data_IF_812274151652
#
_entry.id   IF_812274151652
#
_cell.length_a   1.000
_cell.length_b   1.000
_cell.length_c   1.000
_cell.angle_alpha   90.00
_cell.angle_beta   90.00
_cell.angle_gamma   90.00
#
_symmetry.space_group_name_H-M   'P 1'
#
loop_
_entity.id
_entity.type
_entity.pdbx_description
1 polymer ?
#
# COMPACT_ATOMS: atom_id res chain seq x y z
N UNK A 1 9.90 -14.63 99.10
CA UNK A 1 10.15 -14.24 97.89
C UNK A 1 9.72 -14.90 96.38
N UNK A 2 9.17 -13.79 96.47
CA UNK A 2 8.68 -14.31 94.84
C UNK A 2 9.59 -14.59 93.98
N UNK A 3 8.81 -15.88 92.79
CA UNK A 3 9.63 -16.15 91.23
C UNK A 3 8.50 -15.78 90.21
N UNK A 4 8.24 -14.88 89.77
CA UNK A 4 7.61 -14.84 89.03
C UNK A 4 7.42 -13.44 87.97
N UNK A 5 8.23 -13.27 86.73
CA UNK A 5 8.12 -12.05 85.91
C UNK A 5 9.03 -12.56 84.36
N UNK A 6 10.17 -13.39 84.58
CA UNK A 6 10.82 -13.73 83.11
C UNK A 6 9.55 -14.55 81.70
N UNK A 7 8.48 -15.41 82.17
CA UNK A 7 8.03 -15.92 80.93
C UNK A 7 7.33 -14.93 80.41
N UNK A 8 6.89 -14.00 80.57
CA UNK A 8 5.35 -13.53 80.24
C UNK A 8 6.31 -12.18 78.70
N UNK A 9 7.29 -11.77 79.15
CA UNK A 9 7.82 -11.07 77.94
C UNK A 9 8.20 -11.16 76.47
N UNK A 10 8.71 -13.09 76.92
CA UNK A 10 9.11 -13.73 75.58
C UNK A 10 8.08 -13.91 74.62
N UNK A 11 7.16 -14.50 75.44
CA UNK A 11 5.67 -14.71 74.79
C UNK A 11 5.25 -13.56 74.14
N UNK A 12 4.76 -12.72 74.41
CA UNK A 12 3.90 -11.41 74.00
C UNK A 12 4.72 -10.82 73.34
N UNK A 13 6.42 -10.73 73.09
CA UNK A 13 7.67 -10.53 71.75
C UNK A 13 6.85 -11.28 70.74
N UNK A 14 6.96 -12.32 70.57
CA UNK A 14 6.79 -13.33 69.60
C UNK A 14 5.43 -13.54 69.31
N UNK A 15 4.08 -13.09 70.30
CA UNK A 15 2.82 -12.58 69.16
C UNK A 15 2.53 -11.62 68.80
N UNK A 16 3.59 -10.59 69.23
CA UNK A 16 3.46 -9.10 68.27
C UNK A 16 4.19 -9.46 66.83
N UNK A 17 4.98 -9.94 67.12
CA UNK A 17 5.76 -10.33 65.57
C UNK A 17 5.19 -11.41 64.41
N UNK A 18 3.86 -12.04 64.92
CA UNK A 18 3.12 -12.45 64.44
C UNK A 18 2.07 -11.75 63.75
N UNK A 19 1.49 -10.86 64.69
CA UNK A 19 0.64 -9.81 64.38
C UNK A 19 1.26 -8.99 63.30
N UNK A 20 2.21 -8.52 63.40
CA UNK A 20 3.18 -7.67 62.08
C UNK A 20 3.13 -8.69 61.25
N UNK A 21 3.81 -9.69 60.51
CA UNK A 21 3.50 -10.66 59.78
C UNK A 21 2.30 -10.28 59.18
N UNK A 22 1.17 -11.05 59.82
CA UNK A 22 -0.33 -11.19 59.40
C UNK A 22 -0.69 -9.77 58.15
N UNK A 23 -0.25 -9.08 59.16
CA UNK A 23 -0.76 -7.44 58.73
C UNK A 23 0.35 -6.99 57.37
N UNK A 24 1.78 -7.29 56.96
CA UNK A 24 2.18 -7.65 56.21
C UNK A 24 1.61 -8.17 55.30
N UNK A 25 1.37 -9.67 55.34
CA UNK A 25 0.58 -10.27 54.63
C UNK A 25 -0.46 -9.81 53.72
N UNK A 26 -1.61 -9.37 54.87
CA UNK A 26 -2.93 -8.69 54.43
C UNK A 26 -2.40 -7.51 53.18
N UNK A 27 -1.29 -6.80 53.92
CA UNK A 27 -1.05 -5.29 53.06
C UNK A 27 -0.63 -5.52 51.16
N UNK A 28 -0.04 -6.81 51.58
CA UNK A 28 0.53 -7.32 50.03
C UNK A 28 -0.32 -7.50 49.15
N UNK A 29 -1.22 -8.75 49.66
CA UNK A 29 -2.40 -9.03 49.18
C UNK A 29 -3.64 -7.87 48.43
N UNK A 30 -3.62 -6.45 49.58
CA UNK A 30 -4.52 -5.72 49.48
C UNK A 30 -3.46 -4.75 48.17
N UNK A 31 -2.48 -4.36 48.17
CA UNK A 31 -1.67 -3.95 46.92
C UNK A 31 -1.57 -4.96 45.78
N UNK A 32 -1.32 -5.80 46.05
CA UNK A 32 -1.27 -6.54 44.58
C UNK A 32 -3.15 -6.76 43.94
N UNK A 33 -3.57 -6.39 44.85
CA UNK A 33 -5.28 -6.25 44.71
C UNK A 33 -5.58 -4.74 43.82
N UNK A 34 -4.57 -3.85 43.87
CA UNK A 34 -4.99 -2.74 43.79
C UNK A 34 -4.27 -2.49 42.37
N UNK A 35 -2.86 -3.09 42.74
CA UNK A 35 -1.75 -3.28 41.65
C UNK A 35 -2.69 -4.19 39.76
N UNK A 36 -3.58 -5.10 40.63
CA UNK A 36 -4.69 -5.78 38.95
C UNK A 36 -5.19 -5.13 38.72
N UNK A 37 -6.07 -4.01 39.52
CA UNK A 37 -7.51 -3.71 39.17
C UNK A 37 -6.67 -2.52 38.23
N UNK A 38 -5.75 -1.35 38.86
CA UNK A 38 -5.08 -0.26 37.89
C UNK A 38 -4.98 -0.90 36.70
N UNK A 39 -4.18 -2.32 36.66
CA UNK A 39 -4.08 -3.03 34.85
C UNK A 39 -5.00 -2.82 34.51
N UNK A 40 -6.30 -3.48 35.31
CA UNK A 40 -7.66 -3.84 34.55
C UNK A 40 -8.26 -2.44 33.55
N UNK A 41 -8.37 -0.98 34.69
CA UNK A 41 -8.63 -0.22 34.50
C UNK A 41 -8.00 0.38 32.79
N UNK A 42 -6.17 0.11 33.28
CA UNK A 42 -5.72 0.93 31.98
C UNK A 42 -5.84 0.35 30.57
N UNK A 43 -5.77 -1.40 30.47
CA UNK A 43 -6.37 -2.29 29.73
C UNK A 43 -7.90 -1.77 29.30
N UNK A 44 -8.75 -1.17 29.66
CA UNK A 44 -9.97 -0.66 29.52
C UNK A 44 -10.02 0.22 28.89
N UNK A 45 -9.46 1.18 29.17
CA UNK A 45 -9.04 2.58 28.72
C UNK A 45 -8.69 2.85 27.43
N UNK A 46 -7.36 1.72 27.35
CA UNK A 46 -6.86 1.37 25.74
C UNK A 46 -8.07 0.91 25.31
N UNK A 47 -9.11 -0.04 25.26
CA UNK A 47 -9.84 -0.82 24.21
C UNK A 47 -10.95 0.60 24.18
N UNK A 48 -11.00 1.39 24.88
CA UNK A 48 -12.10 2.59 24.95
C UNK A 48 -11.55 3.10 23.71
N UNK A 49 -10.18 3.66 23.86
CA UNK A 49 -9.67 4.79 23.23
C UNK A 49 -9.45 4.02 21.25
N UNK A 50 -9.22 2.49 21.44
CA UNK A 50 -9.27 1.88 20.36
C UNK A 50 -10.53 2.19 19.34
N UNK A 51 -11.52 1.34 20.17
CA UNK A 51 -13.24 1.65 19.83
C UNK A 51 -13.54 3.19 18.91
N UNK A 52 -12.98 3.74 19.80
CA UNK A 52 -13.55 5.39 19.32
C UNK A 52 -12.63 5.42 18.55
N UNK A 53 -11.00 5.37 17.90
CA UNK A 53 -10.52 5.59 17.08
C UNK A 53 -11.02 5.12 15.86
N UNK A 54 -11.66 3.83 16.47
CA UNK A 54 -12.13 3.03 14.61
C UNK A 54 -13.63 3.46 14.55
N UNK A 55 -14.13 3.68 15.33
CA UNK A 55 -15.37 4.89 15.30
C UNK A 55 -15.38 6.23 14.32
N UNK A 56 -14.50 7.01 14.53
CA UNK A 56 -13.74 7.67 14.26
C UNK A 56 -13.15 8.07 12.63
N UNK A 57 -12.83 6.46 12.75
CA UNK A 57 -11.71 6.72 11.55
C UNK A 57 -12.68 5.81 10.58
N UNK A 58 -14.36 5.49 10.61
CA UNK A 58 -15.19 5.32 10.21
C UNK A 58 -16.10 6.09 9.76
N UNK A 59 -16.38 7.33 10.38
CA UNK A 59 -17.21 8.25 10.39
C UNK A 59 -16.21 9.54 9.21
N UNK A 60 -15.40 9.24 9.47
CA UNK A 60 -14.56 10.11 8.09
C UNK A 60 -14.79 9.40 6.91
N UNK A 61 -14.52 8.01 6.62
CA UNK A 61 -14.67 6.94 5.26
C UNK A 61 -16.48 7.33 4.94
N UNK A 62 -17.15 7.40 6.19
CA UNK A 62 -18.36 8.12 5.39
C UNK A 62 -18.45 9.12 4.67
N UNK A 63 -17.62 10.30 5.43
CA UNK A 63 -17.81 11.61 5.16
C UNK A 63 -16.94 11.98 4.11
N UNK A 64 -16.40 10.76 2.87
CA UNK A 64 -15.27 11.10 2.44
C UNK A 64 -16.31 10.49 0.99
N UNK A 65 -16.50 9.54 1.01
CA UNK A 65 -17.49 8.42 0.43
C UNK A 65 -18.96 9.35 0.19
N UNK A 66 -19.61 10.00 0.95
CA UNK A 66 -20.29 10.88 0.20
C UNK A 66 -19.94 12.04 0.07
N UNK A 67 -18.60 12.78 -0.02
CA UNK A 67 -18.43 13.85 -1.13
C UNK A 67 -18.06 13.60 -2.42
N UNK A 68 -17.42 11.84 -2.81
CA UNK A 68 -16.97 11.24 -3.76
C UNK A 68 -18.44 11.11 -4.20
N UNK A 69 -19.49 10.72 -3.64
CA UNK A 69 -21.06 10.60 -4.44
C UNK A 69 -21.05 11.47 -5.30
N UNK A 70 -21.10 13.04 -3.96
CA UNK A 70 -21.71 13.98 -4.92
C UNK A 70 -20.49 14.60 -6.05
N UNK A 71 -19.42 14.47 -5.68
CA UNK A 71 -18.69 14.81 -7.33
C UNK A 71 -18.50 13.89 -8.35
N UNK A 72 -19.48 12.88 -7.95
CA UNK A 72 -19.83 11.88 -9.18
C UNK A 72 -21.13 12.13 -10.11
N UNK A 73 -22.33 12.45 -9.07
CA UNK A 73 -23.17 12.98 -9.66
C UNK A 73 -23.44 14.19 -10.11
N UNK A 74 -22.18 15.08 -9.92
CA UNK A 74 -22.66 16.46 -10.48
C UNK A 74 -21.30 16.60 -11.69
N UNK A 75 -20.54 15.51 -11.78
CA UNK A 75 -20.26 15.35 -13.77
C UNK A 75 -20.46 14.58 -14.15
N UNK A 76 -21.73 13.92 -13.71
CA UNK A 76 -22.89 12.75 -14.58
C UNK A 76 -23.44 13.92 -14.67
N UNK A 77 -24.47 14.80 -14.46
CA UNK A 77 -25.32 15.84 -14.16
C UNK A 77 -24.22 16.78 -15.61
N UNK A 78 -23.39 17.23 -15.37
CA UNK A 78 -22.12 17.97 -16.23
C UNK A 78 -22.79 17.46 -17.67
N UNK A 79 -22.26 15.83 -17.72
CA UNK A 79 -21.93 14.98 -18.76
C UNK A 79 -23.76 15.25 -19.57
N UNK A 80 -24.37 15.11 -18.85
CA UNK A 80 -25.92 15.15 -19.38
C UNK A 80 -26.51 16.23 -20.19
N UNK A 81 -26.11 17.00 -19.38
CA UNK A 81 -26.37 19.13 -19.68
C UNK A 81 -25.29 19.08 -21.12
N UNK A 82 -24.53 18.82 -21.01
CA UNK A 82 -23.44 18.93 -22.10
C UNK A 82 -23.78 17.90 -23.93
N UNK A 83 -24.91 16.90 -23.31
CA UNK A 83 -25.08 15.95 -24.35
C UNK A 83 -26.48 16.58 -25.12
N UNK A 84 -27.22 16.69 -24.14
CA UNK A 84 -28.27 17.92 -24.10
C UNK A 84 -28.04 18.68 -25.07
N UNK A 85 -27.13 19.64 -25.02
CA UNK A 85 -26.60 20.63 -25.81
C UNK A 85 -26.28 20.25 -27.10
N UNK A 86 -25.36 19.44 -27.22
CA UNK A 86 -24.48 18.57 -28.18
C UNK A 86 -26.17 18.19 -29.31
N UNK A 87 -26.88 17.42 -28.97
CA UNK A 87 -27.83 17.33 -29.50
C UNK A 87 -29.24 18.26 -30.19
N UNK A 88 -28.63 19.21 -29.18
CA UNK A 88 -29.32 21.10 -30.04
C UNK A 88 -28.65 21.33 -30.68
N UNK A 89 -27.43 21.17 -30.70
CA UNK A 89 -26.55 21.96 -31.79
C UNK A 89 -26.39 20.99 -33.22
N UNK A 90 -27.16 19.83 -33.37
CA UNK A 90 -26.87 18.67 -33.90
C UNK A 90 -28.72 18.98 -35.18
N UNK A 91 -29.18 19.12 -34.28
CA UNK A 91 -30.83 18.90 -34.22
C UNK A 91 -30.81 20.70 -35.05
N UNK A 92 -30.01 22.06 -34.75
CA UNK A 92 -30.11 23.29 -35.32
C UNK A 92 -29.19 22.81 -36.57
N UNK A 93 -28.34 22.29 -36.69
CA UNK A 93 -27.13 22.48 -37.73
C UNK A 93 -28.09 21.46 -38.89
N UNK A 94 -29.19 20.43 -38.08
CA UNK A 94 -29.70 19.67 -39.56
C UNK A 94 -30.79 20.60 -40.33
N UNK A 95 -31.93 21.13 -38.89
CA UNK A 95 -32.85 22.28 -39.23
C UNK A 95 -32.06 23.60 -40.78
N UNK A 96 -31.45 23.98 -40.37
CA UNK A 96 -30.35 24.72 -41.00
C UNK A 96 -29.72 24.17 -42.72
N UNK A 97 -29.51 22.99 -42.53
CA UNK A 97 -29.24 22.38 -43.76
C UNK A 97 -30.25 21.85 -44.70
N UNK A 98 -31.57 21.87 -43.70
CA UNK A 98 -32.77 21.45 -44.52
C UNK A 98 -33.30 22.44 -44.90
N UNK A 99 -33.38 23.68 -44.45
CA UNK A 99 -33.86 25.09 -44.57
C UNK A 99 -32.80 25.45 -45.98
N UNK A 100 -31.65 25.17 -45.85
CA UNK A 100 -30.86 25.70 -47.24
C UNK A 100 -31.04 25.08 -48.27
N UNK A 101 -30.85 23.60 -48.39
CA UNK A 101 -31.81 23.04 -49.44
C UNK A 101 -33.69 23.10 -49.92
N UNK A 102 -34.03 24.41 -49.63
CA UNK A 102 -35.35 24.68 -49.97
C UNK A 102 -35.21 24.96 -51.41
N UNK A 103 -35.73 24.71 -52.21
CA UNK A 103 -36.18 25.19 -53.81
C UNK A 103 -35.38 24.73 -54.61
N UNK A 104 -34.52 24.18 -55.63
CA UNK A 104 -34.26 23.98 -56.64
C UNK A 104 -34.84 23.13 -57.39
N UNK A 105 -35.98 23.16 -58.16
CA UNK A 105 -36.30 22.21 -59.14
C UNK A 105 -35.91 22.90 -60.03
N UNK A 106 -34.92 21.61 -60.94
CA UNK A 106 -34.15 22.06 -61.94
C UNK A 106 -35.08 21.76 -63.03
N UNK A 107 -35.29 22.79 -63.86
CA UNK A 107 -35.96 22.75 -65.25
C UNK A 107 -35.91 21.84 -65.83
N UNK A 108 -36.33 20.46 -66.52
CA UNK A 108 -36.22 19.70 -67.28
C UNK A 108 -35.78 19.27 -68.73
N UNK A 109 -35.09 20.77 -69.24
CA UNK A 109 -34.66 20.89 -70.50
C UNK A 109 -33.04 21.23 -70.20
N UNK A 110 -32.71 20.85 -69.05
CA UNK A 110 -31.17 21.28 -68.44
C UNK A 110 -30.45 19.46 -68.19
N UNK A 111 -31.33 19.08 -67.98
CA UNK A 111 -30.88 17.40 -67.66
C UNK A 111 -30.41 16.83 -68.91
N UNK A 112 -31.57 17.13 -70.24
CA UNK A 112 -31.22 16.90 -71.34
C UNK A 112 -29.92 17.01 -72.08
N UNK A 113 -29.33 18.00 -71.93
CA UNK A 113 -27.96 18.54 -72.32
C UNK A 113 -26.87 18.02 -71.71
N UNK A 114 -27.18 17.89 -69.79
CA UNK A 114 -25.71 17.67 -69.51
C UNK A 114 -25.77 16.09 -70.02
N UNK A 115 -26.83 15.00 -70.17
CA UNK A 115 -26.92 13.91 -70.46
C UNK A 115 -26.31 13.40 -72.01
N UNK A 116 -26.35 14.65 -73.33
CA UNK A 116 -25.87 14.63 -74.28
C UNK A 116 -24.33 15.14 -73.97
N UNK A 117 -23.76 15.69 -72.85
CA UNK A 117 -22.74 16.36 -73.07
C UNK A 117 -21.74 14.67 -72.34
N UNK A 118 -22.02 14.43 -71.58
CA UNK A 118 -21.40 12.85 -70.86
C UNK A 118 -21.58 11.83 -71.72
N UNK A 119 -22.11 11.60 -72.76
CA UNK A 119 -21.89 10.97 -73.57
C UNK A 119 -20.86 11.13 -74.84
N UNK A 120 -20.75 12.82 -75.06
CA UNK A 120 -19.64 12.98 -76.16
C UNK A 120 -18.24 12.88 -75.14
N UNK A 121 -18.06 12.84 -74.11
CA UNK A 121 -17.13 13.10 -72.97
C UNK A 121 -16.33 11.77 -72.73
N UNK A 122 -17.20 10.46 -72.54
CA UNK A 122 -16.90 9.15 -72.91
C UNK A 122 -15.92 8.39 -73.72
N UNK A 123 -16.62 9.21 -74.83
CA UNK A 123 -15.27 9.12 -76.33
C UNK A 123 -14.24 9.38 -76.51
N UNK A 124 -13.99 10.52 -75.45
CA UNK A 124 -11.91 11.20 -75.62
C UNK A 124 -12.05 11.56 -74.34
N UNK A 125 -11.02 10.86 -73.57
CA UNK A 125 -10.39 10.92 -72.41
C UNK A 125 -9.20 10.31 -72.74
N UNK A 126 -8.00 11.55 -72.95
CA UNK A 126 -6.56 11.40 -72.47
C UNK A 126 -6.69 13.16 -71.96
N UNK A 127 -5.42 12.94 -70.61
CA UNK A 127 -5.24 14.23 -70.15
C UNK A 127 -6.02 15.38 -69.89
N UNK A 128 -6.45 16.07 -68.24
CA UNK A 128 -5.70 16.54 -67.46
C UNK A 128 -5.31 16.50 -66.25
N UNK A 129 -3.86 16.64 -65.55
CA UNK A 129 -3.90 16.33 -64.26
C UNK A 129 -3.91 17.69 -63.56
N UNK A 130 -4.32 17.94 -62.19
CA UNK A 130 -3.46 18.64 -61.11
C UNK A 130 -4.47 19.69 -60.40
N UNK A 131 -5.68 19.98 -60.94
CA UNK A 131 -6.75 20.63 -59.82
C UNK A 131 -7.60 20.22 -58.62
N UNK A 132 -7.51 18.89 -58.96
CA UNK A 132 -8.99 18.41 -58.69
C UNK A 132 -8.50 17.73 -56.66
N UNK A 133 -7.97 17.67 -55.49
CA UNK A 133 -7.47 17.47 -54.59
C UNK A 133 -8.41 18.33 -53.24
N UNK A 134 -8.46 19.53 -53.38
CA UNK A 134 -9.19 20.18 -52.29
C UNK A 134 -11.18 20.04 -52.39
N UNK A 135 -11.49 19.66 -53.44
CA UNK A 135 -12.81 19.53 -53.30
C UNK A 135 -13.29 18.21 -53.14
N UNK A 136 -12.45 16.98 -53.32
CA UNK A 136 -13.27 15.95 -52.76
C UNK A 136 -13.36 15.22 -51.62
N UNK A 137 -13.33 15.51 -50.93
CA UNK A 137 -13.30 15.37 -49.54
C UNK A 137 -14.75 15.22 -48.74
N UNK A 138 -15.19 16.12 -49.66
CA UNK A 138 -16.72 16.55 -48.85
C UNK A 138 -17.74 16.20 -50.02
N UNK A 139 -17.49 15.47 -50.89
CA UNK A 139 -17.98 14.81 -52.03
C UNK A 139 -18.58 13.60 -51.48
N UNK A 140 -17.92 12.63 -50.89
CA UNK A 140 -17.47 10.95 -50.85
C UNK A 140 -18.18 10.84 -49.08
N UNK A 141 -19.22 11.90 -48.65
CA UNK A 141 -19.87 11.72 -47.62
C UNK A 141 -21.74 10.98 -47.93
N UNK A 142 -21.42 11.20 -49.48
CA UNK A 142 -23.15 11.06 -49.90
C UNK A 142 -23.41 9.88 -50.47
N UNK A 143 -22.51 9.26 -51.05
CA UNK A 143 -22.61 7.46 -51.56
C UNK A 143 -22.21 6.16 -50.66
N UNK A 144 -22.03 6.47 -49.59
CA UNK A 144 -22.46 5.24 -48.57
C UNK A 144 -22.96 4.53 -48.29
N UNK A 145 -22.89 2.72 -48.83
CA UNK A 145 -24.07 2.52 -48.35
C UNK A 145 -24.47 2.35 -47.14
N UNK A 146 -25.58 2.11 -46.21
CA UNK A 146 -25.54 1.95 -44.89
C UNK A 146 -25.06 0.92 -43.89
N UNK A 147 -24.84 0.20 -44.99
CA UNK A 147 -23.68 -1.07 -44.29
C UNK A 147 -22.33 -0.46 -43.98
N UNK A 148 -21.72 0.12 -44.82
CA UNK A 148 -20.28 0.83 -45.02
C UNK A 148 -20.40 1.81 -43.27
N UNK A 149 -21.87 2.90 -43.48
CA UNK A 149 -21.51 3.31 -42.67
C UNK A 149 -21.62 2.67 -40.87
N UNK A 150 -22.90 1.47 -40.97
CA UNK A 150 -22.52 0.67 -40.14
C UNK A 150 -20.81 0.06 -40.15
N UNK A 151 -20.50 -0.49 -40.22
CA UNK A 151 -18.82 -1.04 -40.15
C UNK A 151 -18.19 0.19 -39.50
N UNK A 152 -18.16 1.23 -39.92
CA UNK A 152 -17.37 2.65 -40.22
C UNK A 152 -17.89 2.71 -38.56
N UNK A 153 -18.53 2.94 -37.51
CA UNK A 153 -19.76 3.24 -36.79
C UNK A 153 -18.93 2.14 -35.66
N UNK A 154 -19.06 0.66 -36.29
CA UNK A 154 -18.49 -0.07 -35.24
C UNK A 154 -16.51 0.15 -34.95
N UNK A 155 -16.39 -0.14 -36.45
CA UNK A 155 -14.47 0.44 -35.85
C UNK A 155 -14.18 1.46 -35.28
N UNK A 156 -15.46 2.98 -35.29
CA UNK A 156 -15.13 3.74 -34.27
C UNK A 156 -15.35 3.45 -32.75
N UNK A 157 -16.12 2.71 -32.80
CA UNK A 157 -16.59 2.24 -31.20
C UNK A 157 -15.75 1.53 -30.43
N UNK A 158 -15.13 0.53 -31.34
CA UNK A 158 -14.02 -0.25 -30.98
C UNK A 158 -12.42 0.13 -30.38
N UNK A 159 -12.11 1.47 -31.30
CA UNK A 159 -11.19 2.39 -31.32
C UNK A 159 -11.50 3.11 -29.88
N UNK A 160 -12.80 3.84 -29.77
CA UNK A 160 -13.12 4.67 -28.05
C UNK A 160 -12.84 3.81 -27.30
N UNK A 161 -13.07 2.59 -27.29
CA UNK A 161 -13.27 1.37 -26.36
C UNK A 161 -11.44 0.82 -25.80
N UNK A 162 -10.96 0.57 -27.24
CA UNK A 162 -9.15 0.63 -27.09
C UNK A 162 -9.20 2.06 -26.35
N UNK A 163 -9.24 3.25 -26.30
CA UNK A 163 -8.50 4.46 -25.99
C UNK A 163 -9.06 4.82 -24.61
N UNK A 164 -10.27 3.87 -23.94
CA UNK A 164 -11.38 3.81 -23.08
C UNK A 164 -10.16 3.14 -22.05
N UNK A 165 -9.43 2.35 -22.26
CA UNK A 165 -8.81 0.83 -21.75
C UNK A 165 -7.20 1.86 -21.41
N UNK A 166 -7.11 2.46 -22.50
CA UNK A 166 -5.27 2.77 -22.39
C UNK A 166 -5.74 3.96 -21.38
N UNK A 167 -6.41 4.74 -21.50
CA UNK A 167 -6.70 5.93 -20.76
C UNK A 167 -6.82 5.55 -19.30
N UNK A 168 -7.86 3.90 -19.12
CA UNK A 168 -8.25 3.63 -17.78
C UNK A 168 -6.64 3.48 -17.37
N UNK A 169 -5.73 2.29 -17.57
CA UNK A 169 -4.60 1.71 -17.27
C UNK A 169 -3.10 3.13 -16.78
N UNK A 170 -3.67 4.10 -17.93
CA UNK A 170 -2.84 5.68 -17.49
C UNK A 170 -2.84 6.23 -16.14
N UNK A 171 -4.36 6.12 -15.98
CA UNK A 171 -5.10 6.55 -14.57
C UNK A 171 -4.55 5.74 -13.65
N UNK A 172 -4.52 4.36 -13.84
CA UNK A 172 -3.76 3.52 -12.35
C UNK A 172 -2.62 3.90 -12.47
N UNK A 173 -1.91 4.16 -13.55
CA UNK A 173 -0.56 4.27 -13.18
C UNK A 173 -0.33 5.93 -12.23
N UNK A 174 -0.49 6.91 -13.00
CA UNK A 174 -0.95 8.19 -12.27
C UNK A 174 -1.50 8.11 -10.62
N UNK A 175 -2.67 7.03 -9.92
CA UNK A 175 -2.94 6.86 -9.07
C UNK A 175 -1.73 6.40 -8.13
N UNK A 176 -1.32 5.33 -8.36
CA UNK A 176 -0.29 4.82 -7.74
C UNK A 176 0.78 5.16 -7.93
N UNK A 177 1.43 5.89 -8.71
CA UNK A 177 2.40 7.10 -8.43
C UNK A 177 2.13 8.08 -7.21
N UNK A 178 0.78 8.45 -7.41
CA UNK A 178 0.73 9.45 -5.94
C UNK A 178 0.85 8.97 -4.90
N UNK A 179 0.03 7.66 -4.96
CA UNK A 179 0.06 6.88 -3.73
C UNK A 179 1.74 6.89 -3.02
N UNK A 180 2.46 6.46 -4.29
CA UNK A 180 3.74 6.06 -3.82
C UNK A 180 4.13 7.25 -3.30
N UNK A 181 4.03 8.38 -3.82
CA UNK A 181 4.85 9.72 -3.36
C UNK A 181 4.21 10.31 -2.39
N UNK A 182 3.30 9.57 -1.95
CA UNK A 182 2.50 9.75 -0.69
C UNK A 182 2.97 9.37 0.74
N UNK A 183 3.84 7.86 0.02
CA UNK A 183 4.45 7.14 1.14
C UNK A 183 5.57 7.16 1.53
N UNK A 184 6.58 7.82 0.25
CA UNK A 184 7.79 8.57 0.07
C UNK A 184 7.55 9.91 0.98
N UNK A 185 6.68 10.34 1.25
CA UNK A 185 6.56 11.90 1.90
C UNK A 185 7.00 11.70 2.95
N UNK A 186 5.56 10.37 3.46
CA UNK A 186 5.47 10.40 4.84
C UNK A 186 6.95 9.25 5.57
N UNK A 187 7.81 8.86 4.86
CA UNK A 187 8.93 8.16 5.11
C UNK A 187 10.01 9.32 5.41
N UNK A 188 9.79 10.35 4.57
CA UNK A 188 10.68 11.36 4.36
C UNK A 188 10.68 12.00 6.15
N UNK A 189 9.38 12.73 6.04
CA UNK A 189 9.10 13.23 7.29
C UNK A 189 9.20 12.32 8.73
N UNK A 190 8.87 11.07 8.64
CA UNK A 190 9.64 10.22 9.61
C UNK A 190 11.31 10.57 9.96
N UNK A 191 11.76 10.20 9.30
CA UNK A 191 13.13 10.52 9.12
C UNK A 191 14.01 12.01 9.38
N UNK A 192 12.88 12.77 8.99
CA UNK A 192 13.47 14.14 9.36
C UNK A 192 13.12 14.17 11.19
N UNK A 193 11.78 13.86 11.37
CA UNK A 193 11.59 13.32 13.13
C UNK A 193 12.79 13.13 13.57
N UNK A 194 12.87 11.92 13.36
CA UNK A 194 13.81 11.35 13.79
C UNK A 194 15.29 12.12 14.04
N UNK A 195 15.87 12.58 12.59
CA UNK A 195 17.20 13.44 13.13
C UNK A 195 16.87 14.45 14.10
N UNK A 196 16.30 15.31 14.20
CA UNK A 196 15.43 16.22 15.04
C UNK A 196 15.55 15.87 16.56
N UNK A 197 15.18 14.19 16.70
CA UNK A 197 14.66 13.47 18.13
C UNK A 197 16.47 13.64 18.81
N UNK A 198 17.13 12.79 17.57
CA UNK A 198 18.40 12.54 17.69
C UNK A 198 19.17 13.77 17.78
N UNK A 199 19.19 15.09 17.09
CA UNK A 199 20.22 16.33 18.01
C UNK A 199 18.97 16.59 19.33
N UNK A 200 18.11 16.56 19.65
CA UNK A 200 17.91 17.38 20.69
C UNK A 200 18.07 16.33 21.99
N UNK A 201 18.08 14.81 21.72
CA UNK A 201 18.91 13.53 22.93
C UNK A 201 20.21 13.89 22.88
N UNK A 202 20.99 14.55 21.61
CA UNK A 202 22.57 14.85 21.52
C UNK A 202 22.72 16.00 22.46
N UNK A 203 21.98 17.00 22.37
CA UNK A 203 22.02 18.45 23.23
C UNK A 203 21.30 18.05 24.32
N UNK A 204 20.17 17.08 24.62
CA UNK A 204 20.51 17.13 26.39
C UNK A 204 21.70 16.31 26.89
N UNK A 205 22.34 15.49 26.06
CA UNK A 205 23.63 14.78 26.86
C UNK A 205 24.50 15.54 26.93
N UNK A 206 24.61 16.64 25.61
CA UNK A 206 25.77 17.81 26.12
C UNK A 206 25.39 18.63 27.18
N UNK A 207 24.01 18.97 27.42
CA UNK A 207 23.71 19.68 28.56
C UNK A 207 24.12 19.01 29.94
N UNK A 208 23.54 17.42 29.89
CA UNK A 208 23.45 16.84 30.87
C UNK A 208 25.20 16.37 31.36
N UNK A 209 25.98 16.51 30.17
CA UNK A 209 27.33 16.41 30.46
C UNK A 209 28.04 18.18 30.97
N UNK A 210 27.58 18.90 30.54
CA UNK A 210 28.10 19.81 30.74
C UNK A 210 27.15 20.32 32.57
N UNK A 211 26.14 19.91 32.92
CA UNK A 211 26.03 20.13 34.59
C UNK A 211 27.22 18.98 35.54
N UNK A 212 27.48 18.60 35.17
CA UNK A 212 28.08 17.07 35.38
C UNK A 212 29.97 17.71 35.75
N UNK A 213 30.04 19.01 35.21
CA UNK A 213 31.18 19.16 34.74
C UNK A 213 31.68 20.60 35.94
N UNK A 214 30.49 20.68 36.79
CA UNK A 214 30.35 21.52 38.02
C UNK A 214 30.37 21.15 39.25
N UNK A 215 30.62 20.03 39.37
CA UNK A 215 30.57 19.22 41.04
C UNK A 215 31.88 17.68 40.77
N UNK A 216 33.17 17.72 40.19
CA UNK A 216 34.03 17.33 40.34
C UNK A 216 35.08 18.32 41.47
N UNK A 217 35.05 17.65 42.63
CA UNK A 217 36.39 18.01 43.71
C UNK A 217 35.43 16.80 45.12
N UNK A 218 36.70 16.23 44.63
CA UNK A 218 37.65 15.29 46.36
C UNK A 218 36.46 13.94 46.75
N UNK A 219 37.25 13.23 46.56
CA UNK A 219 37.47 12.22 47.67
C UNK A 219 37.25 10.79 47.37
N UNK A 220 37.95 9.52 47.43
CA UNK A 220 38.42 8.31 47.43
C UNK A 220 37.65 7.85 48.44
N UNK A 221 36.67 6.41 47.98
CA UNK A 221 37.36 5.48 48.97
C UNK A 221 36.58 4.24 48.64
N UNK A 222 37.05 3.15 49.14
CA UNK A 222 36.61 1.71 48.26
C UNK A 222 36.10 0.86 48.92
N UNK A 223 34.63 0.53 48.37
CA UNK A 223 34.28 -1.21 49.28
C UNK A 223 33.71 -1.83 48.12
N UNK A 224 33.64 -2.98 48.13
CA UNK A 224 33.21 -4.11 47.87
C UNK A 224 31.34 -4.10 46.86
N UNK A 225 31.62 -5.43 45.42
CA UNK A 225 30.95 -5.76 44.93
C UNK A 225 29.57 -6.70 45.63
N UNK A 226 28.84 -6.39 44.67
CA UNK A 226 27.33 -6.90 43.91
C UNK A 226 27.33 -6.95 42.78
N UNK A 227 26.86 -7.29 41.97
CA UNK A 227 26.44 -7.37 40.83
C UNK A 227 24.93 -7.09 40.57
N UNK A 228 24.18 -5.84 40.94
CA UNK A 228 23.26 -5.86 40.34
C UNK A 228 22.65 -5.32 39.01
N UNK A 229 22.27 -6.78 38.51
CA UNK A 229 21.93 -6.68 36.45
C UNK A 229 20.80 -6.00 36.83
N UNK A 230 21.80 -4.87 35.76
CA UNK A 230 20.67 -3.79 35.49
C UNK A 230 20.29 -4.29 34.57
N UNK A 231 18.44 -4.79 34.57
CA UNK A 231 17.48 -5.34 33.86
C UNK A 231 17.43 -4.53 33.27
N UNK A 232 17.41 -2.92 33.05
CA UNK A 232 17.03 -2.21 31.91
C UNK A 232 18.11 -1.93 31.05
N UNK A 233 19.61 -2.28 31.24
CA UNK A 233 20.03 -2.35 30.80
C UNK A 233 20.34 -3.79 29.88
N UNK A 234 20.25 -4.52 30.46
CA UNK A 234 20.02 -6.12 29.96
C UNK A 234 18.94 -5.86 28.69
N UNK A 235 17.61 -5.92 29.09
CA UNK A 235 16.39 -5.46 28.25
C UNK A 235 16.61 -4.23 27.29
N UNK A 236 17.43 -3.36 27.39
CA UNK A 236 17.88 -2.30 26.15
C UNK A 236 18.84 -3.23 25.40
N UNK A 237 19.72 -4.27 25.95
CA UNK A 237 20.83 -4.77 25.04
C UNK A 237 20.01 -5.74 24.17
N UNK A 238 19.24 -6.43 24.79
CA UNK A 238 18.19 -7.83 24.03
C UNK A 238 16.88 -6.87 23.01
N UNK A 239 16.48 -5.51 23.25
CA UNK A 239 15.63 -4.99 22.52
C UNK A 239 16.59 -4.63 21.54
N UNK A 240 17.53 -4.04 21.73
CA UNK A 240 18.48 -3.88 20.47
C UNK A 240 19.27 -4.93 19.37
N UNK A 241 19.39 -6.17 20.02
CA UNK A 241 19.66 -7.32 19.51
C UNK A 241 18.65 -7.99 18.29
N UNK A 242 17.58 -7.24 18.95
CA UNK A 242 16.14 -8.03 18.64
C UNK A 242 16.22 -7.19 16.69
N UNK A 243 16.49 -6.11 16.43
CA UNK A 243 16.25 -5.28 15.71
C UNK A 243 18.08 -5.27 15.24
N UNK A 244 18.59 -5.42 14.94
CA UNK A 244 20.20 -5.68 14.55
C UNK A 244 20.50 -7.39 14.35
N UNK A 245 20.02 -8.12 14.74
CA UNK A 245 19.62 -9.28 14.28
C UNK A 245 19.19 -9.72 13.16
N UNK A 246 17.98 -9.19 13.05
CA UNK A 246 17.34 -8.79 11.42
C UNK A 246 17.91 -8.61 10.16
N UNK A 247 19.13 -7.64 10.62
CA UNK A 247 20.00 -7.03 9.06
C UNK A 247 21.33 -7.27 9.37
N UNK A 248 22.44 -8.25 10.13
CA UNK A 248 23.40 -8.62 9.95
C UNK A 248 23.49 -10.25 10.52
N UNK A 249 23.04 -11.09 9.53
CA UNK A 249 23.21 -12.46 10.29
C UNK A 249 23.81 -12.58 9.11
N UNK A 250 24.86 -13.87 9.50
CA UNK A 250 25.89 -14.45 9.06
C UNK A 250 25.29 -15.49 7.56
N UNK A 251 25.84 -15.49 6.45
CA UNK A 251 25.21 -15.91 5.48
C UNK A 251 25.37 -17.74 5.98
N UNK A 252 24.12 -18.53 6.26
CA UNK A 252 24.32 -19.85 6.76
C UNK A 252 24.98 -20.88 7.34
N UNK A 253 26.38 -20.50 6.26
CA UNK A 253 26.97 -21.79 6.24
C UNK A 253 26.67 -23.04 5.18
N UNK A 254 25.46 -23.76 6.00
CA UNK A 254 25.09 -24.88 5.65
C UNK A 254 23.09 -25.20 6.00
N UNK A 255 22.58 -25.86 5.11
CA UNK A 255 21.24 -26.17 4.80
C UNK A 255 20.48 -26.26 5.97
N UNK A 256 21.30 -26.91 7.02
CA UNK A 256 21.00 -27.56 8.17
C UNK A 256 20.54 -26.26 9.06
N UNK A 257 21.58 -25.56 9.14
CA UNK A 257 21.50 -24.65 10.09
C UNK A 257 20.41 -23.14 9.43
N UNK A 258 19.98 -23.34 8.57
CA UNK A 258 19.31 -22.27 7.81
C UNK A 258 17.80 -23.09 8.26
N UNK A 259 17.71 -24.49 8.39
CA UNK A 259 16.43 -24.70 8.26
C UNK A 259 16.11 -24.43 10.26
N UNK A 260 16.78 -24.76 10.73
CA UNK A 260 16.95 -24.78 12.18
C UNK A 260 16.49 -23.15 12.31
N UNK A 261 17.60 -22.16 11.57
CA UNK A 261 17.09 -20.77 11.76
C UNK A 261 15.69 -20.43 11.65
N UNK A 262 15.06 -21.16 10.53
CA UNK A 262 13.89 -20.61 9.74
C UNK A 262 12.42 -21.54 10.49
N UNK A 263 13.20 -22.62 11.16
CA UNK A 263 11.91 -23.31 12.32
C UNK A 263 11.64 -24.18 10.74
N UNK A 264 12.56 -25.03 10.28
CA UNK A 264 11.63 -25.85 9.04
C UNK A 264 12.33 -27.30 9.90
N UNK A 265 11.66 -28.48 9.92
CA UNK A 265 12.00 -29.54 10.10
C UNK A 265 13.14 -29.99 9.18
N UNK A 266 14.16 -30.61 10.11
CA UNK A 266 15.06 -31.37 8.64
C UNK A 266 14.76 -32.22 7.42
N UNK A 267 14.00 -32.88 7.85
CA UNK A 267 13.37 -33.69 6.64
C UNK A 267 12.94 -32.82 5.92
N UNK A 268 12.15 -31.86 6.34
CA UNK A 268 10.99 -30.80 5.47
C UNK A 268 11.99 -30.33 4.77
N UNK A 269 11.30 -30.86 3.04
CA UNK A 269 11.68 -30.30 1.80
C UNK A 269 11.32 -28.76 1.77
N UNK A 270 12.53 -27.90 1.22
CA UNK A 270 12.36 -26.19 1.19
C UNK A 270 12.33 -25.93 -0.05
N UNK A 271 11.13 -25.05 -0.62
CA UNK A 271 11.31 -24.38 -1.86
C UNK A 271 11.17 -23.42 -2.25
N UNK A 272 11.36 -22.32 -3.07
CA UNK A 272 11.66 -20.55 -3.37
C UNK A 272 10.72 -20.59 -5.08
N UNK A 273 10.13 -19.70 -4.78
CA UNK A 273 9.25 -19.50 -5.87
C UNK A 273 9.49 -17.86 -6.19
N UNK A 274 9.93 -17.88 -7.75
CA UNK A 274 10.17 -16.59 -8.43
C UNK A 274 9.40 -16.33 -8.87
N UNK A 275 7.93 -15.61 -9.00
CA UNK A 275 7.11 -15.07 -9.48
C UNK A 275 5.49 -15.60 -9.01
N UNK A 276 4.70 -15.08 -9.66
CA UNK A 276 2.89 -15.31 -8.73
C UNK A 276 2.85 -16.98 -9.26
N UNK A 277 2.76 -17.78 -8.40
CA UNK A 277 2.15 -19.27 -9.14
C UNK A 277 1.80 -19.95 -7.54
N UNK A 278 0.37 -19.21 -7.11
CA UNK A 278 -0.07 -19.67 -6.17
C UNK A 278 -0.97 -21.05 -6.41
N UNK A 279 -0.81 -21.99 -7.35
CA UNK A 279 -1.35 -23.29 -7.10
C UNK A 279 -0.52 -24.13 -7.31
N UNK A 280 1.04 -23.60 -7.89
CA UNK A 280 2.68 -24.49 -7.33
C UNK A 280 2.68 -24.37 -5.96
N UNK A 281 3.13 -23.16 -5.53
CA UNK A 281 2.56 -23.12 -3.75
C UNK A 281 1.44 -24.25 -3.08
N UNK A 282 0.24 -23.79 -3.37
CA UNK A 282 -0.71 -24.96 -2.25
C UNK A 282 -0.16 -25.92 -2.60
N UNK A 283 0.06 -26.64 -4.15
CA UNK A 283 0.30 -28.28 -3.83
C UNK A 283 1.31 -28.82 -3.17
N UNK A 284 2.95 -27.53 -3.05
CA UNK A 284 3.55 -28.26 -2.52
C UNK A 284 3.54 -27.57 -1.16
N UNK A 285 3.05 -27.24 -0.50
CA UNK A 285 2.43 -27.08 0.85
C UNK A 285 1.73 -27.57 1.48
N UNK A 286 0.65 -28.02 0.20
CA UNK A 286 -0.18 -29.22 0.74
C UNK A 286 0.65 -30.66 1.15
N UNK A 287 1.93 -30.87 0.37
CA UNK A 287 2.64 -31.76 0.30
C UNK A 287 3.50 -31.63 1.79
N UNK A 288 3.39 -30.80 2.30
CA UNK A 288 4.33 -30.23 3.66
C UNK A 288 5.29 -30.22 3.07
N UNK A 289 5.95 -29.15 2.50
CA UNK A 289 7.04 -28.40 1.25
C UNK A 289 7.24 -27.04 2.09
N UNK A 290 8.40 -26.35 2.53
CA UNK A 290 8.26 -25.23 3.30
C UNK A 290 8.79 -24.64 2.20
N UNK A 291 7.60 -23.16 2.14
CA UNK A 291 8.14 -21.95 0.91
C UNK A 291 8.99 -20.90 1.98
N UNK A 292 10.35 -21.00 1.08
CA UNK A 292 11.15 -19.81 1.72
C UNK A 292 10.53 -18.62 1.06
N UNK A 293 10.54 -17.30 1.39
CA UNK A 293 10.10 -16.16 0.28
C UNK A 293 11.15 -15.61 -0.04
N UNK A 294 12.71 -15.95 0.45
CA UNK A 294 13.90 -15.26 -0.15
C UNK A 294 14.15 -15.62 -1.38
N UNK A 295 13.85 -15.11 -1.93
CA UNK A 295 14.28 -15.61 -3.98
C UNK A 295 15.61 -15.88 -4.32
N UNK A 296 16.29 -15.03 -3.50
CA UNK A 296 17.87 -14.90 -3.53
C UNK A 296 18.97 -15.85 -2.58
N UNK A 297 17.97 -16.89 -1.75
CA UNK A 297 18.68 -17.30 -0.59
C UNK A 297 19.45 -18.78 -1.70
N UNK A 298 20.21 -19.02 -1.29
CA UNK A 298 21.11 -21.01 -1.95
C UNK A 298 20.53 -21.69 -1.04
N UNK A 299 19.83 -21.87 -0.36
CA UNK A 299 18.77 -22.33 0.52
C UNK A 299 17.74 -22.77 0.42
N UNK A 300 17.23 -23.78 -1.41
CA UNK A 300 16.60 -24.51 -1.23
C UNK A 300 16.79 -26.02 -2.17
N UNK A 301 15.53 -26.98 -1.52
CA UNK A 301 15.25 -27.90 -2.50
C UNK A 301 14.89 -28.21 -4.13
N UNK A 302 14.20 -27.13 -3.99
CA UNK A 302 13.78 -26.79 -5.49
C UNK A 302 13.33 -25.00 -5.64
N UNK A 303 13.72 -24.72 -7.00
CA UNK A 303 13.64 -23.39 -7.05
C UNK A 303 12.62 -23.80 -8.80
N UNK A 304 11.43 -22.66 -8.61
CA UNK A 304 10.65 -22.37 -9.73
C UNK A 304 10.79 -21.55 -10.17
N UNK A 305 11.44 -21.19 -11.68
CA UNK A 305 11.61 -19.55 -11.85
C UNK A 305 11.10 -19.71 -13.36
N UNK A 306 10.45 -18.46 -13.87
CA UNK A 306 9.99 -18.16 -15.15
C UNK A 306 11.54 -17.80 -16.25
N UNK A 307 12.37 -17.26 -15.53
CA UNK A 307 13.54 -17.12 -16.04
C UNK A 307 14.56 -17.47 -15.75
N UNK A 308 15.33 -18.08 -16.45
CA UNK A 308 16.51 -18.54 -16.03
C UNK A 308 18.08 -17.88 -15.88
N UNK A 309 17.85 -16.41 -15.97
CA UNK A 309 18.83 -15.20 -14.86
C UNK A 309 18.82 -15.33 -13.72
N UNK A 310 17.41 -15.51 -13.33
CA UNK A 310 16.81 -16.02 -11.46
C UNK A 310 17.85 -17.02 -11.14
N UNK A 311 18.31 -18.22 -11.59
CA UNK A 311 18.68 -19.30 -11.32
C UNK A 311 21.07 -18.72 -10.87
N UNK A 312 21.12 -17.86 -12.37
CA UNK A 312 22.48 -17.65 -12.39
C UNK A 312 22.80 -17.13 -11.40
N UNK A 313 22.18 -16.26 -10.08
CA UNK A 313 22.67 -15.81 -9.18
C UNK A 313 22.89 -16.53 -7.88
N UNK A 314 22.35 -17.73 -7.97
CA UNK A 314 22.69 -19.33 -7.12
C UNK A 314 23.32 -20.28 -7.48
N UNK A 315 24.52 -20.70 -6.98
CA UNK A 315 25.43 -22.10 -6.89
C UNK A 315 24.45 -22.97 -7.08
N UNK A 316 23.83 -23.75 -7.77
CA UNK A 316 23.43 -25.52 -7.55
C UNK A 316 24.25 -26.22 -7.50
N UNK A 317 23.93 -27.01 -6.20
CA UNK A 317 24.53 -28.80 -5.88
C UNK A 317 24.05 -29.42 -6.81
N UNK A 318 24.92 -30.76 -6.65
CA UNK A 318 23.87 -31.85 -7.54
C UNK A 318 22.93 -32.53 -7.35
N UNK A 319 22.57 -31.83 -6.33
CA UNK A 319 20.96 -32.90 -6.29
C UNK A 319 19.81 -32.00 -6.43
N UNK A 320 20.11 -30.44 -6.56
CA UNK A 320 18.94 -29.05 -7.07
C UNK A 320 18.93 -28.95 -8.58
#
# INVERSE_FOLDING_TARGET
>A
MYPGSYTETVVDVKLDKNQQFIKDLEDKKRKAREDDQAKADKQRRLRLKLRKSILQRAASIRTTDALLEGLKAKREKDAEDAEMERQKALKKKELTRKASLGTTEVPSRMQEALEKFNQAAAAAGSAVSAVRVKKEEKDDASSLTPEEREKRSIKKKQVEYLQKLADERKQRQVDDDEKNELVRQKRAKVREEALLKHEAAKAEKLAAAAADESTSSQVVEVEEAKPKVNVEAMVSRLSKLKTSEAQLVPEAKDFTSWKKRNGVALDTKVFCLTGWYPVIKETLEKRGWHHNPDRNSPYFDLKWALKSDDLKSVKLNDDQ
#
